data_IF_153841707309
#
_entry.id   IF_153841707309
#
_cell.length_a   1.000
_cell.length_b   1.000
_cell.length_c   1.000
_cell.angle_alpha   90.00
_cell.angle_beta   90.00
_cell.angle_gamma   90.00
#
_symmetry.space_group_name_H-M   'P 1'
#
loop_
_entity.id
_entity.type
_entity.pdbx_description
1 polymer ?
#
# COMPACT_ATOMS: atom_id res chain seq x y z
N UNK A 1 -0.98 17.75 -1.53
CA UNK A 1 -0.62 16.33 -1.15
C UNK A 1 -1.98 15.95 -0.56
N UNK A 2 -2.71 15.09 -0.59
CA UNK A 2 -3.49 14.12 -0.40
C UNK A 2 -3.87 13.86 0.91
N UNK A 3 -5.01 14.17 1.63
CA UNK A 3 -5.41 13.95 3.14
C UNK A 3 -6.28 12.53 3.46
N UNK A 4 -6.25 11.89 4.58
CA UNK A 4 -7.11 10.95 5.17
C UNK A 4 -8.70 10.85 5.05
N UNK A 5 -9.23 11.89 4.83
CA UNK A 5 -10.49 12.51 5.02
C UNK A 5 -11.56 11.46 4.04
N UNK A 6 -12.07 10.90 4.93
CA UNK A 6 -13.35 9.76 4.29
C UNK A 6 -12.64 8.30 4.31
N UNK A 7 -11.82 8.21 4.38
CA UNK A 7 -11.02 7.00 4.27
C UNK A 7 -10.05 6.33 5.74
N UNK A 8 -10.50 5.62 6.22
CA UNK A 8 -9.86 5.30 7.41
C UNK A 8 -9.77 3.72 7.38
N UNK A 9 -8.19 3.30 8.04
CA UNK A 9 -7.72 2.44 7.97
C UNK A 9 -8.46 1.40 8.65
N UNK A 10 -8.78 0.32 7.84
CA UNK A 10 -9.13 -1.47 7.97
C UNK A 10 -8.50 -2.13 8.36
N UNK A 11 -7.41 -2.51 8.10
CA UNK A 11 -6.37 -3.67 8.35
C UNK A 11 -4.83 -3.01 8.35
N UNK A 12 -3.81 -4.19 8.65
CA UNK A 12 -2.82 -3.98 8.46
C UNK A 12 -2.61 -4.21 7.28
N UNK A 13 -0.94 -3.83 6.45
CA UNK A 13 -0.60 -4.60 5.53
C UNK A 13 -0.23 -6.09 5.87
N UNK A 14 0.69 -6.05 7.38
CA UNK A 14 1.10 -7.75 7.24
C UNK A 14 -0.01 -8.98 7.58
N UNK A 15 -1.04 -7.86 8.19
CA UNK A 15 -2.22 -9.53 8.71
C UNK A 15 -3.26 -9.74 7.50
N UNK A 16 -2.61 -9.34 6.36
CA UNK A 16 -3.90 -10.23 5.14
C UNK A 16 -3.52 -11.48 4.83
N UNK A 17 -4.16 -12.41 4.57
CA UNK A 17 -4.34 -13.47 4.12
C UNK A 17 -4.95 -14.05 3.02
N UNK A 18 -4.87 -15.29 2.80
CA UNK A 18 -6.01 -15.57 1.44
C UNK A 18 -7.70 -15.61 2.60
N UNK A 19 -7.41 -15.94 3.30
CA UNK A 19 -8.87 -15.60 4.13
C UNK A 19 -9.71 -14.06 3.86
N UNK A 20 -8.73 -13.72 3.46
CA UNK A 20 -9.25 -11.87 3.03
C UNK A 20 -9.75 -11.92 2.03
N UNK A 21 -9.61 -12.71 0.97
CA UNK A 21 -9.96 -12.42 -0.39
C UNK A 21 -11.69 -12.17 -0.39
N UNK A 22 -11.96 -10.57 -1.50
CA UNK A 22 -13.20 -10.40 -1.69
C UNK A 22 -13.32 -9.46 -0.60
N UNK A 23 -12.97 -9.54 0.45
CA UNK A 23 -12.98 -7.99 1.04
C UNK A 23 -12.00 -6.81 0.66
N UNK A 24 -13.13 -5.59 1.28
CA UNK A 24 -12.53 -4.46 0.66
C UNK A 24 -11.74 -3.60 1.97
N UNK A 25 -10.65 -3.50 2.02
CA UNK A 25 -9.90 -3.01 2.77
C UNK A 25 -9.23 -1.51 2.60
N UNK A 26 -8.89 -0.75 3.48
CA UNK A 26 -7.88 0.27 3.51
C UNK A 26 -6.60 0.10 4.52
N UNK A 27 -5.45 0.42 3.89
CA UNK A 27 -4.31 0.41 3.95
C UNK A 27 -3.75 1.47 4.62
N UNK A 28 -2.75 2.00 5.15
CA UNK A 28 -1.57 2.73 5.26
C UNK A 28 -0.21 2.06 5.44
N UNK A 29 0.69 3.05 4.91
CA UNK A 29 1.79 2.54 4.99
C UNK A 29 2.79 3.21 3.77
N UNK A 30 4.23 2.91 3.70
CA UNK A 30 4.81 3.65 2.97
C UNK A 30 5.79 2.51 1.86
N UNK A 31 5.72 3.09 0.82
CA UNK A 31 6.42 2.75 -1.00
C UNK A 31 7.84 1.90 -0.50
N UNK A 32 7.71 0.76 0.08
CA UNK A 32 9.10 -0.21 -0.19
C UNK A 32 9.76 -0.45 -1.47
N UNK A 33 8.83 -1.18 -2.39
CA UNK A 33 9.38 -1.02 -3.71
C UNK A 33 8.35 -0.30 -4.74
N UNK A 34 8.89 -0.38 -5.94
CA UNK A 34 7.72 -0.27 -6.71
C UNK A 34 8.18 -0.66 -8.34
N UNK A 35 7.27 -1.02 -9.14
CA UNK A 35 7.52 -1.90 -10.46
C UNK A 35 6.54 -1.30 -11.51
N UNK A 36 7.40 -1.06 -12.62
CA UNK A 36 6.13 -0.43 -13.44
C UNK A 36 6.42 -1.95 -14.84
N UNK A 37 5.00 -2.29 -14.87
CA UNK A 37 5.16 -3.27 -15.64
C UNK A 37 4.20 -3.22 -16.86
N UNK A 38 4.46 -2.22 -17.97
CA UNK A 38 3.07 -1.60 -19.35
C UNK A 38 2.16 -1.00 -18.40
N UNK A 39 0.79 -1.45 -18.59
CA UNK A 39 -0.52 -0.65 -18.09
C UNK A 39 -0.52 -1.10 -16.36
N UNK A 40 0.31 -1.47 -15.58
CA UNK A 40 0.02 -2.37 -14.28
C UNK A 40 1.01 -1.59 -13.65
N UNK A 41 1.38 -0.76 -11.99
CA UNK A 41 2.08 -0.83 -11.25
C UNK A 41 2.01 -1.59 -9.87
N UNK A 42 2.86 -2.01 -9.53
CA UNK A 42 2.99 -2.84 -8.66
C UNK A 42 3.54 -2.15 -7.54
N UNK A 43 3.26 -2.10 -6.00
CA UNK A 43 4.04 -1.64 -4.93
C UNK A 43 4.18 -2.48 -3.76
N UNK A 44 5.16 -2.79 -3.34
CA UNK A 44 5.41 -3.11 -1.81
C UNK A 44 4.93 -2.14 -0.96
N UNK A 45 3.98 -2.32 -0.05
CA UNK A 45 3.31 -1.25 1.11
C UNK A 45 3.89 -1.91 2.27
N UNK A 46 4.15 -1.15 2.86
CA UNK A 46 5.03 -1.65 4.31
C UNK A 46 4.40 -0.91 5.44
N UNK A 47 4.03 -1.71 6.64
CA UNK A 47 3.53 -1.09 7.39
C UNK A 47 4.30 -1.71 9.09
N UNK A 48 4.00 -1.49 10.14
CA UNK A 48 4.10 -1.81 11.08
C UNK A 48 4.27 -3.24 11.87
N UNK A 49 3.19 -3.37 10.69
CA UNK A 49 2.86 -5.50 10.70
C UNK A 49 3.38 -6.56 9.34
N UNK A 50 4.25 -5.35 8.51
CA UNK A 50 4.66 -6.43 7.08
C UNK A 50 4.70 -5.70 6.14
N UNK A 51 4.05 -6.43 4.87
CA UNK A 51 4.20 -6.13 3.72
C UNK A 51 2.95 -6.49 2.97
N UNK A 52 2.88 -6.03 1.84
CA UNK A 52 1.53 -6.30 1.57
C UNK A 52 1.82 -5.94 -0.57
N UNK A 53 1.54 -6.61 -1.13
CA UNK A 53 1.87 -5.91 -2.72
C UNK A 53 0.30 -5.55 -3.22
N UNK A 54 0.92 -4.31 -3.76
CA UNK A 54 -0.72 -3.54 -4.11
C UNK A 54 -0.43 -3.47 -5.53
N UNK A 55 -1.38 -3.62 -6.51
CA UNK A 55 -1.81 -3.79 -7.75
C UNK A 55 -2.52 -2.22 -8.51
N UNK A 56 -1.83 -1.50 -9.42
CA UNK A 56 -2.51 -0.51 -9.89
C UNK A 56 -2.82 -0.68 -10.91
N UNK A 57 -4.19 -0.79 -11.94
CA UNK A 57 -4.32 -1.49 -13.28
C UNK A 57 -5.21 -0.71 -14.08
N UNK A 58 -4.76 0.18 -14.98
CA UNK A 58 -5.70 1.12 -15.63
C UNK A 58 -7.00 0.98 -16.00
N UNK A 59 -7.59 -0.07 -15.76
CA UNK A 59 -8.48 -0.78 -16.36
C UNK A 59 -9.57 -1.13 -14.82
N UNK A 60 -9.00 -0.89 -13.62
CA UNK A 60 -9.55 -0.68 -12.46
C UNK A 60 -9.82 0.84 -12.16
N UNK A 61 -8.66 1.72 -12.11
CA UNK A 61 -8.76 2.87 -11.73
C UNK A 61 -7.42 3.77 -12.55
N UNK A 62 -8.02 4.62 -13.52
CA UNK A 62 -7.10 5.43 -14.10
C UNK A 62 -6.15 6.49 -13.09
N UNK A 63 -7.00 6.72 -12.22
CA UNK A 63 -6.42 8.40 -11.67
C UNK A 63 -6.16 7.35 -10.68
N UNK A 64 -6.20 6.20 -10.01
CA UNK A 64 -5.37 5.70 -8.96
C UNK A 64 -3.63 5.42 -9.70
N UNK A 65 -4.00 4.42 -10.97
CA UNK A 65 -2.78 4.05 -11.99
C UNK A 65 -1.40 5.52 -11.83
N UNK A 66 -2.41 6.39 -12.17
CA UNK A 66 -1.68 7.58 -12.92
C UNK A 66 -0.64 8.22 -11.71
N UNK A 67 -1.34 8.40 -10.54
CA UNK A 67 -0.96 9.02 -9.06
C UNK A 67 0.18 7.56 -8.57
N UNK A 68 -0.08 5.99 -8.92
CA UNK A 68 0.69 5.34 -8.97
C UNK A 68 1.79 5.80 -9.15
N UNK A 69 2.46 5.79 -10.62
CA UNK A 69 3.23 6.01 -11.02
C UNK A 69 4.20 6.70 -10.78
N UNK A 70 3.83 8.37 -10.17
CA UNK A 70 4.53 8.94 -9.19
C UNK A 70 4.90 8.94 -8.29
N UNK A 71 4.69 7.23 -7.77
CA UNK A 71 5.36 7.31 -6.19
C UNK A 71 6.93 6.97 -6.44
N UNK A 72 7.65 7.37 -5.31
CA UNK A 72 8.83 7.91 -5.02
C UNK A 72 9.13 6.54 -3.84
N UNK A 73 10.52 5.95 -3.30
CA UNK A 73 10.66 4.76 -2.12
C UNK A 73 10.07 6.10 -1.44
N UNK A 74 9.91 5.10 -0.01
CA UNK A 74 9.73 5.77 1.19
C UNK A 74 8.31 6.84 0.90
N UNK A 75 7.65 7.13 0.22
CA UNK A 75 6.48 7.96 0.45
C UNK A 75 5.25 7.30 1.37
N UNK A 76 4.88 8.17 1.60
CA UNK A 76 4.02 7.45 2.54
C UNK A 76 1.98 7.85 2.16
N UNK A 77 1.55 6.72 1.93
CA UNK A 77 0.35 6.76 1.61
C UNK A 77 -0.96 5.99 1.58
N UNK A 78 -1.86 5.89 1.44
CA UNK A 78 -3.62 5.37 2.33
C UNK A 78 -3.91 4.81 0.73
N UNK A 79 -4.29 3.07 0.62
CA UNK A 79 -4.76 2.66 -0.35
C UNK A 79 -5.98 1.69 -0.35
N UNK A 80 -7.10 2.13 -0.65
CA UNK A 80 -8.46 1.41 -0.71
C UNK A 80 -8.46 0.31 -1.86
N UNK A 81 -8.89 -0.55 -1.54
CA UNK A 81 -8.85 -1.57 -3.07
C UNK A 81 -9.46 -2.96 -2.11
N UNK A 82 -9.26 -3.71 -3.36
CA UNK A 82 -9.85 -5.49 -2.97
C UNK A 82 -8.92 -6.06 -2.94
N UNK A 83 -9.13 -7.19 -1.71
CA UNK A 83 -8.00 -8.37 -1.26
C UNK A 83 -8.01 -9.36 -2.46
N UNK A 84 -7.55 -9.87 -3.17
CA UNK A 84 -7.88 -10.89 -4.23
C UNK A 84 -6.14 -11.93 -3.99
N UNK A 85 -6.62 -13.13 -4.68
CA UNK A 85 -5.77 -14.36 -4.59
C UNK A 85 -4.34 -13.99 -6.26
N UNK A 86 -3.25 -13.63 -5.72
CA UNK A 86 -2.35 -13.78 -6.54
C UNK A 86 -2.18 -14.91 -7.30
N UNK A 87 -1.58 -14.62 -8.77
CA UNK A 87 -1.64 -15.53 -9.90
C UNK A 87 -0.17 -16.25 -9.67
N UNK A 88 0.48 -15.24 -9.32
CA UNK A 88 2.40 -15.37 -8.56
C UNK A 88 2.54 -15.35 -7.27
N UNK A 89 2.40 -16.51 -6.27
CA UNK A 89 2.62 -16.65 -4.77
C UNK A 89 4.05 -16.43 -4.99
N UNK A 90 4.28 -15.64 -3.92
CA UNK A 90 5.49 -15.95 -3.30
C UNK A 90 5.17 -16.41 -2.13
N UNK A 91 6.04 -17.44 -1.55
CA UNK A 91 6.11 -18.14 -0.50
C UNK A 91 6.90 -17.79 0.65
N UNK A 92 8.01 -16.68 0.29
CA UNK A 92 9.12 -16.05 1.33
C UNK A 92 7.67 -14.99 1.88
N UNK A 93 6.65 -14.61 1.61
CA UNK A 93 5.92 -13.28 2.46
C UNK A 93 4.70 -14.26 3.12
N UNK A 94 4.22 -13.97 4.56
CA UNK A 94 3.75 -14.38 5.12
C UNK A 94 2.15 -13.81 4.14
N UNK A 95 2.27 -13.02 3.86
CA UNK A 95 0.74 -11.91 3.11
C UNK A 95 0.96 -12.39 1.26
N UNK A 96 1.89 -13.35 1.08
CA UNK A 96 2.13 -13.66 -0.36
C UNK A 96 1.47 -14.50 -1.56
N UNK A 97 0.65 -14.78 -0.66
CA UNK A 97 -0.55 -15.31 -1.61
C UNK A 97 -1.46 -14.30 -1.98
N UNK A 98 -1.78 -13.30 -1.53
CA UNK A 98 -2.64 -11.92 -1.62
C UNK A 98 -1.95 -10.99 -2.31
N UNK A 99 -3.09 -10.61 -2.91
CA UNK A 99 -2.69 -8.62 -3.26
C UNK A 99 -3.83 -7.96 -3.39
N UNK A 100 -3.83 -6.82 -3.29
CA UNK A 100 -4.40 -5.73 -3.07
C UNK A 100 -4.78 -5.06 -4.86
N UNK A 101 -5.92 -5.37 -5.44
CA UNK A 101 -6.50 -4.34 -6.28
C UNK A 101 -6.45 -2.98 -5.90
N UNK A 102 -5.91 -2.08 -6.47
CA UNK A 102 -6.50 -1.02 -5.60
C UNK A 102 -7.16 0.12 -6.42
N UNK A 103 -8.43 0.46 -6.07
CA UNK A 103 -8.97 1.49 -6.60
C UNK A 103 -9.04 2.54 -5.90
N UNK A 104 -8.54 2.86 -4.83
CA UNK A 104 -8.15 4.39 -4.60
C UNK A 104 -6.69 4.79 -4.22
N UNK A 105 -5.74 6.30 -4.39
CA UNK A 105 -4.58 5.73 -3.56
C UNK A 105 -4.57 7.37 -3.33
N UNK A 106 -3.78 7.83 -2.01
CA UNK A 106 -3.74 8.72 -1.57
C UNK A 106 -2.29 9.00 -1.33
N UNK A 107 -1.65 9.72 -1.81
CA UNK A 107 -0.26 10.27 -1.14
C UNK A 107 -0.41 11.49 -0.03
N UNK A 108 0.26 10.57 1.28
CA UNK A 108 0.39 11.37 2.30
C UNK A 108 1.33 12.35 2.70
N UNK A 109 2.50 11.84 2.01
CA UNK A 109 3.90 12.80 2.36
C UNK A 109 4.46 12.00 1.24
N UNK A 110 4.88 13.08 0.71
CA UNK A 110 6.49 12.68 0.16
C UNK A 110 7.90 12.75 0.86
N UNK A 111 7.84 13.00 1.92
CA UNK A 111 9.11 12.56 2.47
C UNK A 111 9.96 11.09 2.87
N UNK A 112 11.40 10.94 2.45
CA UNK A 112 11.78 9.88 2.30
C UNK A 112 12.00 9.30 4.09
N UNK A 113 11.71 10.52 5.18
CA UNK A 113 11.86 9.94 6.45
C UNK A 113 10.42 10.24 7.03
N UNK A 114 9.93 9.07 7.26
CA UNK A 114 8.75 8.93 8.09
C UNK A 114 9.09 10.11 9.36
N UNK A 115 7.47 10.76 9.35
CA UNK A 115 7.57 11.57 10.36
C UNK A 115 7.41 11.23 11.74
N UNK A 116 7.33 9.80 12.12
CA UNK A 116 7.17 9.30 13.02
C UNK A 116 7.89 7.80 13.53
N UNK A 117 8.23 7.83 13.31
CA UNK A 117 8.40 6.99 12.53
C UNK A 117 8.05 6.17 13.58
N UNK A 118 7.88 6.62 13.15
CA UNK A 118 7.86 6.76 13.63
C UNK A 118 7.35 6.67 14.42
N UNK A 119 7.54 6.80 14.64
CA UNK A 119 7.70 7.32 15.66
C UNK A 119 6.73 6.80 16.05
N UNK A 120 6.27 6.45 17.07
CA UNK A 120 6.17 7.07 17.15
C UNK A 120 6.42 6.91 17.80
N UNK A 121 6.57 7.02 18.38
CA UNK A 121 7.17 7.43 18.79
C UNK A 121 7.50 7.93 18.90
N UNK A 122 7.53 7.94 19.18
CA UNK A 122 7.90 9.15 19.43
C UNK A 122 8.65 9.12 19.09
N UNK A 123 8.50 9.06 19.67
CA UNK A 123 9.30 9.68 19.50
C UNK A 123 10.09 9.72 19.24
N UNK A 124 10.21 9.87 19.25
CA UNK A 124 10.83 10.39 19.01
C UNK A 124 11.50 10.57 18.34
N UNK A 125 11.66 10.69 18.38
CA UNK A 125 12.30 11.07 18.28
C UNK A 125 12.83 10.96 17.58
N UNK A 126 12.80 11.39 17.37
CA UNK A 126 12.84 11.74 17.14
C UNK A 126 13.58 11.51 16.45
N UNK A 127 13.51 11.53 17.16
CA UNK A 127 13.74 11.59 16.20
C UNK A 127 13.67 11.73 15.95
#
# INVERSE_FOLDING_TARGET
MDNLKGLKRTHYCGDLRIANVGEEVVLNGWVQKKRNLGGLVFVDLRDIKGITQILFDTNVSEEAFNKAEKLGSEYVVAVKGIVRERQSKNPNMPTGDIEIEATELRVLSKSETPPIYIKDNDNVSED
#
